data_IF_828365020044
#
_entry.id   IF_828365020044
#
_cell.length_a   1.000
_cell.length_b   1.000
_cell.length_c   1.000
_cell.angle_alpha   90.00
_cell.angle_beta   90.00
_cell.angle_gamma   90.00
#
_symmetry.space_group_name_H-M   'P 1'
#
loop_
_entity.id
_entity.type
_entity.pdbx_description
1 polymer ?
#
# COMPACT_ATOMS: atom_id res chain seq x y z
N UNK A 1 8.43 -3.55 -8.74
CA UNK A 1 7.60 -4.32 -8.29
C UNK A 1 6.21 -3.71 -7.48
N UNK A 2 5.09 -4.28 -7.08
CA UNK A 2 4.25 -4.28 -6.81
C UNK A 2 4.85 -4.12 -5.10
N UNK A 3 4.03 -2.85 -4.35
CA UNK A 3 4.53 -3.08 -2.34
C UNK A 3 3.31 -3.49 -2.17
N UNK A 4 3.53 -4.57 -1.39
CA UNK A 4 2.12 -5.12 -0.19
C UNK A 4 2.98 -6.26 0.23
N UNK A 5 2.25 -6.10 1.46
CA UNK A 5 2.32 -7.67 2.41
C UNK A 5 1.65 -9.00 1.68
N UNK A 6 2.18 -10.09 1.52
CA UNK A 6 1.77 -11.29 1.16
C UNK A 6 0.34 -11.75 1.76
N UNK A 7 -0.48 -12.46 1.15
CA UNK A 7 -1.65 -12.95 1.83
C UNK A 7 -1.99 -13.75 2.92
N UNK A 8 -0.48 -14.31 3.30
CA UNK A 8 0.13 -15.15 4.79
C UNK A 8 0.14 -13.70 5.63
N UNK A 9 0.70 -13.04 5.45
CA UNK A 9 0.66 -12.13 6.79
C UNK A 9 -0.03 -11.11 7.20
N UNK A 10 -1.18 -10.77 6.14
CA UNK A 10 -2.59 -9.96 6.12
C UNK A 10 -3.61 -10.93 6.51
N UNK A 11 -3.44 -12.24 5.82
CA UNK A 11 -4.64 -13.62 6.77
C UNK A 11 -6.24 -13.12 6.95
N UNK A 12 -6.83 -13.66 7.59
CA UNK A 12 -8.02 -13.93 7.53
C UNK A 12 -8.72 -13.06 8.66
N UNK A 13 -9.71 -12.64 8.68
CA UNK A 13 -10.99 -11.75 9.82
C UNK A 13 -11.14 -10.45 9.63
N UNK A 14 -11.52 -10.10 10.18
CA UNK A 14 -12.01 -8.45 10.08
C UNK A 14 -10.98 -7.49 10.11
N UNK A 15 -11.00 -6.90 9.53
CA UNK A 15 -10.44 -5.89 8.64
C UNK A 15 -9.25 -4.74 10.08
N UNK A 16 -9.52 -4.54 11.49
CA UNK A 16 -9.13 -4.67 11.99
C UNK A 16 -8.00 -5.04 12.88
N UNK A 17 -8.28 -6.62 12.55
CA UNK A 17 -7.25 -7.25 12.71
C UNK A 17 -6.47 -7.77 11.77
N UNK A 18 -6.31 -7.59 10.61
CA UNK A 18 -5.98 -7.34 9.78
C UNK A 18 -4.88 -5.88 10.19
N UNK A 19 -5.14 -4.65 9.84
CA UNK A 19 -4.57 -4.26 10.63
C UNK A 19 -3.78 -4.23 11.56
N UNK A 20 -3.68 -4.40 12.35
CA UNK A 20 -3.20 -5.03 13.57
C UNK A 20 -2.43 -5.79 13.30
N UNK A 21 -2.00 -6.98 12.69
CA UNK A 21 -1.21 -7.70 12.38
C UNK A 21 0.06 -7.17 11.15
N UNK A 22 -0.48 -6.41 10.27
CA UNK A 22 0.29 -6.15 9.42
C UNK A 22 1.14 -4.54 10.19
N UNK A 23 0.69 -4.35 10.88
CA UNK A 23 1.38 -3.08 12.12
C UNK A 23 2.26 -3.69 12.36
N UNK A 24 1.47 -4.66 13.33
CA UNK A 24 2.59 -5.61 14.08
C UNK A 24 3.80 -5.97 13.28
N UNK A 25 4.06 -6.68 11.93
CA UNK A 25 4.91 -7.23 10.74
C UNK A 25 5.93 -5.89 10.42
N UNK A 26 5.23 -4.38 10.47
CA UNK A 26 6.05 -3.53 9.99
C UNK A 26 7.12 -3.50 11.76
N UNK A 27 6.32 -3.25 12.50
CA UNK A 27 7.56 -3.35 13.68
C UNK A 27 8.56 -4.31 13.90
N UNK A 28 8.09 -5.64 13.49
CA UNK A 28 9.06 -7.18 13.38
C UNK A 28 10.06 -6.59 12.64
N UNK A 29 9.44 -6.11 11.32
CA UNK A 29 10.81 -6.05 10.56
C UNK A 29 11.67 -4.51 10.82
N UNK A 30 11.48 -3.80 10.73
CA UNK A 30 12.04 -2.56 11.94
C UNK A 30 12.93 -2.74 12.81
N UNK A 31 12.45 -3.98 13.66
CA UNK A 31 13.33 -4.40 14.67
C UNK A 31 14.74 -5.27 13.83
N UNK A 32 14.03 -5.95 12.82
CA UNK A 32 15.25 -6.59 12.38
C UNK A 32 16.63 -5.63 11.82
N UNK A 33 16.11 -4.73 11.44
CA UNK A 33 16.91 -3.76 10.71
C UNK A 33 17.28 -2.84 11.91
N UNK A 34 17.14 -3.21 13.15
CA UNK A 34 17.71 -2.86 14.39
C UNK A 34 17.09 -1.47 15.18
N UNK A 35 16.25 -0.55 14.86
CA UNK A 35 15.26 -0.23 15.63
C UNK A 35 14.75 -0.76 16.31
N UNK A 36 14.76 0.11 17.64
CA UNK A 36 13.82 -0.27 18.84
C UNK A 36 12.41 0.28 18.50
N UNK A 37 11.40 -0.62 19.62
CA UNK A 37 10.11 0.95 19.27
C UNK A 37 10.25 2.21 20.05
N UNK A 38 11.00 2.29 21.19
CA UNK A 38 11.33 3.48 21.42
C UNK A 38 11.79 4.36 20.33
N UNK A 39 13.05 4.17 19.48
CA UNK A 39 13.59 4.83 18.21
C UNK A 39 11.99 4.95 17.19
N UNK A 40 11.32 4.19 16.95
CA UNK A 40 10.47 4.50 16.41
C UNK A 40 9.48 5.10 16.41
N UNK A 41 8.88 5.27 18.02
CA UNK A 41 7.77 6.57 18.67
C UNK A 41 8.62 7.52 18.88
N UNK A 42 9.71 8.00 19.06
CA UNK A 42 10.63 9.24 19.22
C UNK A 42 10.55 9.47 17.27
N UNK A 43 10.62 9.00 15.89
CA UNK A 43 11.11 9.41 14.69
C UNK A 43 9.45 9.60 14.62
N UNK A 44 7.76 8.85 14.51
CA UNK A 44 7.51 9.63 14.26
C UNK A 44 6.64 10.77 15.15
N UNK A 45 6.76 11.14 16.12
CA UNK A 45 6.49 11.84 17.14
C UNK A 45 7.49 13.05 16.14
N UNK A 46 8.35 13.19 16.25
CA UNK A 46 9.07 13.87 15.38
C UNK A 46 8.14 14.49 13.73
N UNK A 47 7.94 13.35 13.51
CA UNK A 47 7.20 13.23 12.00
C UNK A 47 5.80 14.30 12.06
N UNK A 48 5.01 13.65 13.33
CA UNK A 48 3.92 14.41 13.78
C UNK A 48 3.65 15.72 14.14
N UNK A 49 4.80 15.88 14.66
CA UNK A 49 4.81 17.39 15.60
C UNK A 49 3.90 17.18 17.07
N UNK A 50 3.74 15.77 17.36
CA UNK A 50 3.21 15.69 18.51
C UNK A 50 3.90 14.41 19.23
N UNK A 51 3.44 14.25 20.38
CA UNK A 51 4.50 12.45 21.26
C UNK A 51 3.90 11.75 21.13
N UNK A 52 3.90 10.54 20.80
CA UNK A 52 3.77 9.39 20.96
C UNK A 52 4.71 8.72 21.84
N UNK A 53 4.04 7.76 22.53
CA UNK A 53 4.91 7.17 23.59
C UNK A 53 4.81 5.57 22.48
N UNK A 54 5.82 5.01 23.37
CA UNK A 54 5.95 3.37 22.86
C UNK A 54 5.02 2.39 23.57
N UNK A 55 4.82 2.74 24.75
CA UNK A 55 3.71 2.08 25.08
C UNK A 55 2.07 2.59 24.16
N UNK A 56 1.45 3.23 23.41
CA UNK A 56 0.92 3.65 22.54
C UNK A 56 0.70 2.59 20.99
N UNK A 57 2.21 2.66 20.97
CA UNK A 57 2.74 1.34 19.23
C UNK A 57 2.17 0.23 20.21
N UNK A 58 2.22 -0.11 21.31
CA UNK A 58 1.66 -1.57 21.86
C UNK A 58 0.19 -2.17 21.44
N UNK A 59 -0.39 -1.02 21.51
CA UNK A 59 -2.22 -0.95 21.60
C UNK A 59 -2.01 -1.17 19.93
N UNK A 60 -1.99 -0.58 19.12
CA UNK A 60 -1.78 -0.77 17.59
C UNK A 60 -1.81 -2.13 17.18
N UNK A 61 -0.86 -2.93 17.79
CA UNK A 61 -0.67 -4.12 17.53
C UNK A 61 -1.37 -5.13 17.83
N UNK A 62 -2.35 -5.78 19.06
CA UNK A 62 -2.80 -5.58 19.97
C UNK A 62 -4.54 -6.04 19.04
N UNK A 63 -4.49 -7.65 18.28
CA UNK A 63 -5.83 -8.41 17.74
C UNK A 63 -6.83 -7.92 18.56
N UNK A 64 -6.56 -8.16 19.90
CA UNK A 64 -7.69 -8.17 21.13
C UNK A 64 -8.12 -6.85 21.98
N UNK A 65 -7.39 -6.02 21.58
CA UNK A 65 -7.08 -4.36 21.92
C UNK A 65 -8.77 -3.68 21.10
N UNK A 66 -9.90 -4.05 21.46
CA UNK A 66 -10.71 -3.10 21.35
C UNK A 66 -10.62 -1.68 21.50
N UNK A 67 -10.82 -1.06 20.72
CA UNK A 67 -10.74 0.60 20.28
C UNK A 67 -9.82 1.71 20.43
N UNK A 68 -8.80 0.49 20.14
CA UNK A 68 -7.25 1.17 19.73
C UNK A 68 -6.73 1.06 18.48
N UNK A 69 -7.60 1.58 17.87
CA UNK A 69 -7.22 1.74 16.26
C UNK A 69 -5.91 2.69 15.91
N UNK A 70 -5.13 2.43 15.14
CA UNK A 70 -4.16 3.27 14.62
C UNK A 70 -4.96 4.89 13.72
N UNK A 71 -4.87 5.75 13.97
CA UNK A 71 -5.04 6.58 13.17
C UNK A 71 -4.42 6.54 11.70
N UNK A 72 -5.03 7.39 10.66
CA UNK A 72 -4.52 7.39 9.55
C UNK A 72 -3.16 8.20 9.66
N UNK A 73 -2.76 9.69 10.23
CA UNK A 73 -1.82 9.88 10.50
C UNK A 73 -0.63 8.98 10.72
N UNK A 74 -0.77 8.51 11.73
CA UNK A 74 0.08 7.83 12.35
C UNK A 74 0.56 6.05 12.18
N UNK A 75 -0.42 6.06 11.31
CA UNK A 75 -0.52 4.83 10.10
C UNK A 75 0.98 5.15 8.78
N UNK A 76 0.60 6.73 8.47
CA UNK A 76 1.73 7.45 7.24
C UNK A 76 2.95 7.51 8.31
N UNK A 77 2.91 8.01 9.57
CA UNK A 77 3.83 8.65 10.08
C UNK A 77 5.10 7.29 10.41
N UNK A 78 4.38 6.03 11.09
CA UNK A 78 5.16 4.71 11.05
C UNK A 78 5.44 4.01 9.81
N UNK A 79 4.82 4.24 9.00
CA UNK A 79 5.08 3.52 7.28
C UNK A 79 6.69 4.46 7.05
N UNK A 80 6.89 5.95 7.29
CA UNK A 80 7.68 6.72 7.21
C UNK A 80 9.25 6.52 8.31
N UNK A 81 8.53 6.10 9.00
CA UNK A 81 9.70 5.69 10.35
C UNK A 81 10.22 4.66 10.07
N UNK A 82 9.49 3.44 9.47
CA UNK A 82 9.87 2.40 9.56
C UNK A 82 10.53 2.39 7.55
N UNK A 83 10.16 3.06 7.27
CA UNK A 83 10.39 2.62 5.74
C UNK A 83 9.39 1.30 5.01
N UNK A 84 8.62 0.86 6.29
CA UNK A 84 7.85 -0.36 5.81
C UNK A 84 6.71 0.09 4.85
N UNK A 85 7.36 0.15 3.21
CA UNK A 85 6.43 0.59 2.35
C UNK A 85 5.02 -0.37 1.87
N UNK A 86 5.77 -1.76 2.53
CA UNK A 86 4.77 -2.96 2.00
C UNK A 86 3.35 -2.61 2.80
N UNK A 87 3.02 -1.58 3.66
CA UNK A 87 2.16 -0.89 4.29
C UNK A 87 1.27 -0.26 3.31
N UNK A 88 1.38 0.27 2.95
CA UNK A 88 0.79 1.34 1.79
C UNK A 88 -0.27 0.58 0.34
N UNK A 89 0.44 -1.24 0.79
CA UNK A 89 -0.21 -2.39 -0.65
C UNK A 89 -1.51 -2.34 0.04
N UNK A 90 -1.75 -2.51 1.03
CA UNK A 90 -2.86 -2.57 1.99
C UNK A 90 -4.52 -1.93 1.20
N UNK A 91 -4.43 -1.10 1.64
CA UNK A 91 -5.50 -0.19 1.29
C UNK A 91 -6.39 -0.59 -0.33
N UNK A 92 -4.91 -0.04 -0.56
CA UNK A 92 -5.21 -0.15 -2.76
C UNK A 92 -5.64 -1.36 -2.68
N UNK A 93 -4.50 -2.93 -2.16
CA UNK A 93 -5.34 -4.30 -2.14
C UNK A 93 -6.80 -4.89 -2.04
N UNK A 94 -7.62 -3.99 -0.95
CA UNK A 94 -8.87 -4.26 -0.98
C UNK A 94 -9.63 -4.01 -1.78
N UNK A 95 -9.51 -3.26 -2.92
CA UNK A 95 -10.13 -2.62 -4.33
C UNK A 95 -9.33 -3.66 -5.42
N UNK A 96 -8.62 -4.39 -5.33
CA UNK A 96 -7.45 -4.76 -6.36
C UNK A 96 -6.43 -3.78 -7.45
N UNK A 97 -6.39 -2.57 -6.11
CA UNK A 97 -5.55 -1.85 -6.79
C UNK A 97 -4.27 -1.78 -6.78
N UNK A 98 -3.16 -1.56 -6.93
CA UNK A 98 -1.70 -1.98 -7.41
C UNK A 98 -0.65 -0.51 -6.41
N UNK A 99 -0.30 -0.59 -5.68
CA UNK A 99 0.74 0.70 -5.43
C UNK A 99 2.13 0.48 -6.00
N UNK A 100 2.86 1.32 -7.13
CA UNK A 100 4.10 0.94 -8.06
C UNK A 100 4.56 2.75 -7.67
N UNK A 101 5.82 2.34 -7.17
CA UNK A 101 7.01 3.55 -7.25
C UNK A 101 7.02 4.78 -8.27
N UNK A 102 6.86 6.00 -8.09
CA UNK A 102 6.89 7.14 -9.01
C UNK A 102 7.81 6.86 -10.20
N UNK A 103 8.75 6.18 -9.88
CA UNK A 103 9.58 6.23 -10.74
C UNK A 103 8.96 5.30 -12.24
N UNK A 104 8.12 4.64 -11.96
CA UNK A 104 7.75 3.84 -12.47
C UNK A 104 6.62 4.27 -14.01
N UNK A 105 6.12 5.18 -12.76
CA UNK A 105 4.28 5.78 -13.13
C UNK A 105 4.54 6.20 -15.13
N UNK A 106 5.66 7.43 -15.46
CA UNK A 106 5.66 7.33 -16.72
C UNK A 106 5.49 5.94 -17.67
N UNK A 107 6.56 4.70 -17.28
CA UNK A 107 6.66 3.82 -18.31
C UNK A 107 5.14 2.56 -18.17
N UNK A 108 4.34 2.92 -17.11
CA UNK A 108 2.96 2.41 -17.05
C UNK A 108 1.92 3.38 -18.06
N UNK A 109 2.52 4.62 -18.13
CA UNK A 109 1.54 5.66 -18.56
C UNK A 109 1.63 4.80 -20.64
N UNK A 110 3.00 5.15 -20.46
CA UNK A 110 3.36 4.87 -21.99
C UNK A 110 2.95 3.66 -22.64
N UNK A 111 2.90 2.47 -21.92
CA UNK A 111 2.45 1.08 -22.34
C UNK A 111 1.02 1.33 -22.06
N UNK A 112 0.14 1.70 -21.30
CA UNK A 112 -1.42 1.82 -21.24
C UNK A 112 -1.70 2.73 -22.68
N UNK A 113 -1.16 3.77 -23.50
CA UNK A 113 -1.23 4.20 -24.42
C UNK A 113 -0.92 3.61 -25.82
N UNK A 114 0.03 2.95 -25.53
CA UNK A 114 0.21 1.54 -26.91
C UNK A 114 -0.91 0.77 -26.77
N UNK A 115 -1.56 -0.02 -25.58
CA UNK A 115 -2.83 -0.64 -25.60
C UNK A 115 -3.88 0.11 -26.19
N UNK A 116 -3.98 1.22 -25.88
CA UNK A 116 -5.28 2.01 -26.34
C UNK A 116 -4.88 2.60 -28.12
N UNK A 117 -3.66 2.72 -28.48
CA UNK A 117 -3.50 2.91 -29.66
C UNK A 117 -3.99 1.47 -30.85
N UNK A 118 -3.13 0.30 -30.29
CA UNK A 118 -4.05 -0.98 -30.78
C UNK A 118 -4.93 -1.34 -30.89
N UNK A 119 -5.57 -0.92 -29.68
CA UNK A 119 -7.13 -1.17 -29.69
C UNK A 119 -7.58 -0.36 -30.19
N UNK A 120 -7.71 0.86 -30.82
CA UNK A 120 -8.36 1.69 -31.77
C UNK A 120 -7.84 1.38 -33.10
N UNK A 121 -6.67 1.00 -33.47
CA UNK A 121 -6.17 0.59 -34.61
C UNK A 121 -7.04 -0.69 -34.94
N UNK A 122 -6.96 -1.48 -34.59
CA UNK A 122 -7.69 -2.73 -34.47
C UNK A 122 -9.43 -3.00 -34.76
N UNK A 123 -9.71 -1.40 -33.95
CA UNK A 123 -11.57 -1.19 -34.35
C UNK A 123 -11.31 -0.10 -35.92
N UNK A 124 -10.64 0.25 -36.26
CA UNK A 124 -10.50 0.97 -37.49
C UNK A 124 -10.36 0.24 -38.64
N UNK A 125 -9.46 -0.93 -38.32
CA UNK A 125 -9.05 -1.96 -39.38
C UNK A 125 -10.51 -2.54 -39.51
N UNK A 126 -11.78 -2.99 -38.48
CA UNK A 126 -12.71 -3.46 -38.73
C UNK A 126 -13.74 -2.79 -39.63
N UNK A 127 -13.78 -1.43 -39.30
CA UNK A 127 -14.88 -0.71 -39.78
C UNK A 127 -14.37 -0.73 -41.37
N UNK A 128 -12.84 -0.38 -41.67
CA UNK A 128 -12.42 -0.12 -42.95
C UNK A 128 -13.25 -1.56 -43.84
N UNK A 129 -12.75 -2.58 -43.51
CA UNK A 129 -13.24 -4.21 -43.91
C UNK A 129 -14.55 -3.83 -44.22
N UNK A 130 -15.74 -3.46 -42.86
CA UNK A 130 -16.78 -3.25 -43.22
C UNK A 130 -17.34 -2.69 -44.67
N UNK A 131 -16.17 -1.12 -44.71
CA UNK A 131 -16.80 -0.73 -46.22
C UNK A 131 -16.50 -0.20 -47.39
N UNK A 132 -15.27 -1.52 -47.68
CA UNK A 132 -15.21 -2.49 -48.88
C UNK A 132 -16.12 -3.07 -48.76
N UNK A 133 -16.85 -4.11 -48.09
CA UNK A 133 -17.50 -4.98 -48.68
C UNK A 133 -19.04 -4.61 -48.91
N UNK A 134 -19.20 -3.70 -48.32
CA UNK A 134 -20.38 -2.25 -48.82
C UNK A 134 -20.43 -2.04 -50.28
N UNK A 135 -19.27 -1.81 -50.50
CA UNK A 135 -18.69 -1.46 -52.29
C UNK A 135 -18.83 -2.98 -53.14
#
# INVERSE_FOLDING_TARGET
MAVGYSADVIGRGRLDGKIARLVGQAFRDAREDGMSREDIAAEMSRFLGRDISATTLYKWTSESSEGHRIPLDAFIALVHATGAKDLLGFVPGEFGLAVIESQYADLIEERLLEDHIEEMQARRQVLAAKRKGRR
#
